data_IF_152796166232
#
_entry.id   IF_152796166232
#
_cell.length_a   1.000
_cell.length_b   1.000
_cell.length_c   1.000
_cell.angle_alpha   90.00
_cell.angle_beta   90.00
_cell.angle_gamma   90.00
#
_symmetry.space_group_name_H-M   'P 1'
#
loop_
_entity.id
_entity.type
_entity.pdbx_description
1 polymer ?
#
# COMPACT_ATOMS: atom_id res chain seq x y z
N UNK A 1 8.22 14.29 -1.74
CA UNK A 1 7.40 13.30 -2.53
C UNK A 1 5.88 13.41 -2.16
N UNK A 2 5.10 13.56 -2.69
CA UNK A 2 3.65 13.73 -2.13
C UNK A 2 2.71 12.70 -3.26
N UNK A 3 2.10 12.17 -2.92
CA UNK A 3 1.23 11.41 -3.41
C UNK A 3 -0.46 12.24 -3.63
N UNK A 4 -1.11 11.75 -4.83
CA UNK A 4 -2.31 12.08 -5.17
C UNK A 4 -3.33 11.34 -4.73
N UNK A 5 -4.98 11.90 -3.57
CA UNK A 5 -5.42 10.90 -3.48
C UNK A 5 -6.71 11.58 -4.41
N UNK A 6 -7.84 10.69 -4.35
CA UNK A 6 -9.36 11.24 -4.83
C UNK A 6 -9.06 11.75 -6.77
N UNK A 7 -8.18 11.63 -7.50
CA UNK A 7 -7.43 11.92 -8.16
C UNK A 7 -8.59 10.96 -9.38
N UNK A 8 -9.03 10.21 -8.97
CA UNK A 8 -10.56 10.01 -9.96
C UNK A 8 -11.62 10.66 -10.60
N UNK A 9 -11.84 11.47 -9.48
CA UNK A 9 -13.10 12.94 -10.16
C UNK A 9 -12.62 13.64 -11.32
N UNK A 10 -11.23 13.48 -11.27
CA UNK A 10 -10.75 14.94 -12.04
C UNK A 10 -11.03 14.53 -13.49
N UNK A 11 -11.83 13.11 -14.50
CA UNK A 11 -11.83 13.19 -15.64
C UNK A 11 -12.88 12.22 -15.43
N UNK A 12 -14.05 12.16 -16.43
CA UNK A 12 -15.47 11.63 -16.91
C UNK A 12 -14.82 9.79 -17.31
N UNK A 13 -13.87 10.32 -18.46
CA UNK A 13 -13.17 8.89 -19.15
C UNK A 13 -11.85 8.97 -18.88
N UNK A 14 -11.54 7.85 -19.24
CA UNK A 14 -9.86 7.67 -19.14
C UNK A 14 -8.84 8.61 -19.48
N UNK A 15 -9.15 9.12 -21.02
CA UNK A 15 -8.56 9.80 -21.49
C UNK A 15 -8.67 11.78 -21.41
N UNK A 16 -9.65 11.60 -20.54
CA UNK A 16 -9.92 13.22 -19.54
C UNK A 16 -9.20 13.03 -18.17
N UNK A 17 -9.20 11.68 -17.64
CA UNK A 17 -8.38 11.64 -16.22
C UNK A 17 -7.14 12.01 -16.78
N UNK A 18 -6.57 10.86 -18.04
CA UNK A 18 -4.96 11.03 -17.98
C UNK A 18 -4.56 12.78 -18.55
N UNK A 19 -5.01 13.46 -19.24
CA UNK A 19 -5.25 14.42 -19.84
C UNK A 19 -4.80 15.42 -18.06
N UNK A 20 -5.59 15.66 -17.55
CA UNK A 20 -5.40 16.30 -15.95
C UNK A 20 -4.99 15.91 -15.12
N UNK A 21 -4.29 14.54 -15.01
CA UNK A 21 -3.28 14.21 -14.33
C UNK A 21 -1.78 14.59 -14.98
N UNK A 22 -1.76 14.62 -16.74
CA UNK A 22 -0.92 14.99 -17.21
C UNK A 22 0.02 16.72 -16.68
N UNK A 23 -1.17 17.05 -16.70
CA UNK A 23 -1.43 18.88 -16.20
C UNK A 23 -0.81 18.72 -14.93
N UNK A 24 -1.38 18.15 -13.98
CA UNK A 24 -0.99 18.25 -12.63
C UNK A 24 0.31 17.97 -12.14
N UNK A 25 1.01 16.87 -13.00
CA UNK A 25 1.91 16.08 -13.18
C UNK A 25 3.35 17.28 -13.75
N UNK A 26 3.08 18.23 -14.22
CA UNK A 26 3.99 19.31 -14.93
C UNK A 26 3.82 20.40 -14.34
N UNK A 27 2.94 20.50 -13.56
CA UNK A 27 3.06 21.31 -12.79
C UNK A 27 3.86 20.98 -11.22
N UNK A 28 3.20 20.04 -10.56
CA UNK A 28 4.40 19.48 -9.79
C UNK A 28 5.29 19.09 -9.97
N UNK A 29 6.33 18.86 -11.50
CA UNK A 29 7.71 18.50 -11.87
C UNK A 29 7.94 20.19 -11.54
N UNK A 30 7.67 21.04 -12.14
CA UNK A 30 8.07 22.85 -12.51
C UNK A 30 8.25 23.29 -10.82
N UNK A 31 7.45 22.91 -9.69
CA UNK A 31 7.38 23.26 -8.40
C UNK A 31 8.45 22.46 -7.40
N UNK A 32 8.88 21.31 -8.15
CA UNK A 32 9.64 20.42 -7.38
C UNK A 32 11.06 20.59 -7.38
N UNK A 33 12.31 21.11 -6.65
CA UNK A 33 13.51 21.47 -6.70
C UNK A 33 14.30 20.77 -7.71
N UNK A 34 13.96 19.46 -7.95
CA UNK A 34 14.98 17.99 -8.63
C UNK A 34 13.29 17.66 -9.78
N UNK A 35 12.84 18.55 -10.40
CA UNK A 35 12.08 17.50 -11.13
C UNK A 35 11.44 16.45 -10.81
N UNK A 36 11.01 15.92 -9.66
CA UNK A 36 10.38 15.01 -9.16
C UNK A 36 8.83 15.38 -9.55
N UNK A 37 7.89 14.54 -9.91
CA UNK A 37 6.28 14.23 -10.19
C UNK A 37 5.98 13.72 -8.87
N UNK A 38 4.79 13.84 -8.80
CA UNK A 38 4.03 13.15 -7.73
C UNK A 38 3.31 11.45 -8.00
N UNK A 39 3.59 10.60 -6.80
CA UNK A 39 2.55 9.43 -6.98
C UNK A 39 1.32 9.83 -7.51
N UNK A 40 0.50 9.01 -7.76
CA UNK A 40 -0.38 9.29 -8.12
C UNK A 40 -1.49 7.49 -8.00
N UNK A 41 -2.52 7.39 -6.50
CA UNK A 41 -2.92 6.86 -6.44
C UNK A 41 -4.57 6.34 -6.49
N UNK A 42 -4.78 4.90 -6.97
CA UNK A 42 -6.35 4.56 -6.47
C UNK A 42 -7.14 3.51 -6.18
N UNK A 43 -8.13 3.44 -5.46
CA UNK A 43 -8.59 2.08 -5.08
C UNK A 43 -8.82 1.20 -6.22
N UNK A 44 -8.72 -0.24 -6.05
CA UNK A 44 -9.36 -0.91 -7.25
C UNK A 44 -9.59 -2.79 -6.42
N UNK A 45 -10.49 -2.62 -5.55
CA UNK A 45 -10.72 -3.72 -4.30
C UNK A 45 -11.58 -5.10 -5.80
N UNK A 46 -11.84 -4.33 -6.46
CA UNK A 46 -12.76 -5.58 -7.63
C UNK A 46 -12.70 -4.25 -8.68
N UNK A 47 -11.87 -3.77 -9.57
CA UNK A 47 -11.17 -3.24 -10.83
C UNK A 47 -11.08 -1.84 -10.29
N UNK A 48 -10.87 -1.12 -11.40
CA UNK A 48 -10.50 -0.01 -11.42
C UNK A 48 -11.63 1.24 -11.22
N UNK A 49 -11.30 1.67 -9.84
CA UNK A 49 -12.04 2.33 -9.26
C UNK A 49 -12.11 3.77 -10.28
N UNK A 50 -12.87 3.89 -11.65
CA UNK A 50 -12.99 4.90 -12.49
C UNK A 50 -14.75 4.41 -13.41
N UNK A 51 -15.53 5.39 -13.58
CA UNK A 51 -15.97 5.07 -14.94
C UNK A 51 -15.79 4.57 -15.72
N UNK A 52 -15.02 4.74 -16.45
CA UNK A 52 -14.51 4.13 -17.71
C UNK A 52 -13.43 2.24 -17.27
N UNK A 53 -13.58 2.05 -15.75
CA UNK A 53 -12.67 1.02 -15.41
C UNK A 53 -13.93 -0.28 -15.44
N UNK A 54 -13.54 -1.34 -15.94
CA UNK A 54 -13.75 -3.11 -15.55
C UNK A 54 -13.92 -3.25 -14.30
N UNK A 55 -15.61 -3.35 -14.02
CA UNK A 55 -15.57 -3.97 -12.48
C UNK A 55 -15.86 -5.63 -12.53
N UNK A 56 -15.25 -6.24 -11.40
CA UNK A 56 -15.33 -7.53 -10.81
C UNK A 56 -16.03 -8.10 -9.92
N UNK A 57 -16.56 -9.23 -9.89
CA UNK A 57 -17.28 -9.62 -8.28
C UNK A 57 -16.15 -9.04 -7.34
N UNK A 58 -16.88 -8.91 -5.91
CA UNK A 58 -16.03 -8.43 -4.83
C UNK A 58 -14.84 -9.70 -4.65
N UNK A 59 -14.13 -9.14 -3.81
CA UNK A 59 -12.91 -9.74 -3.25
C UNK A 59 -13.00 -11.34 -2.94
N UNK A 60 -14.23 -11.35 -2.01
CA UNK A 60 -14.83 -12.41 -1.58
C UNK A 60 -15.30 -13.56 -2.79
N UNK A 61 -15.71 -12.78 -3.44
CA UNK A 61 -17.02 -13.54 -4.52
C UNK A 61 -15.33 -13.83 -5.46
N UNK A 62 -14.64 -13.26 -5.64
CA UNK A 62 -13.59 -13.95 -6.50
C UNK A 62 -12.51 -14.97 -6.29
N UNK A 63 -12.40 -14.92 -4.85
CA UNK A 63 -11.71 -16.12 -3.26
C UNK A 63 -12.66 -17.04 -3.43
N UNK A 64 -14.03 -17.34 -3.71
CA UNK A 64 -14.76 -17.92 -3.54
C UNK A 64 -14.38 -18.93 -5.26
N UNK A 65 -14.27 -18.52 -6.32
CA UNK A 65 -13.53 -19.45 -7.84
C UNK A 65 -12.52 -20.25 -7.30
N UNK A 66 -11.58 -20.19 -5.87
CA UNK A 66 -10.14 -21.12 -5.77
C UNK A 66 -9.12 -20.96 -7.28
N UNK A 67 -9.39 -19.72 -8.53
CA UNK A 67 -8.84 -19.98 -9.29
C UNK A 67 -7.85 -18.65 -9.44
N UNK A 68 -6.62 -18.71 -9.07
CA UNK A 68 -5.96 -17.62 -8.68
C UNK A 68 -5.60 -17.33 -10.06
N UNK A 69 -4.96 -17.56 -11.86
CA UNK A 69 -4.91 -17.54 -12.75
C UNK A 69 -5.50 -16.81 -13.24
N UNK A 70 -7.45 -17.18 -12.82
CA UNK A 70 -8.42 -16.14 -13.37
C UNK A 70 -8.21 -14.61 -12.43
N UNK A 71 -7.82 -14.53 -11.11
CA UNK A 71 -7.49 -13.39 -10.44
C UNK A 71 -6.59 -12.58 -11.23
N UNK A 72 -5.46 -13.50 -11.08
CA UNK A 72 -4.61 -12.86 -12.02
C UNK A 72 -4.75 -12.11 -12.95
N UNK A 73 -5.14 -12.74 -14.11
CA UNK A 73 -5.82 -12.03 -15.41
C UNK A 73 -6.21 -10.72 -14.93
N UNK A 74 -7.32 -10.99 -13.99
CA UNK A 74 -8.05 -9.88 -13.80
C UNK A 74 -7.50 -8.41 -13.46
N UNK A 75 -6.71 -8.66 -12.58
CA UNK A 75 -5.77 -7.40 -12.13
C UNK A 75 -4.79 -6.73 -12.88
N UNK A 76 -4.38 -7.69 -14.16
CA UNK A 76 -3.96 -7.17 -14.81
C UNK A 76 -4.66 -6.34 -16.33
N UNK A 77 -6.08 -6.72 -15.81
CA UNK A 77 -7.32 -6.04 -16.75
C UNK A 77 -7.14 -4.84 -15.66
N UNK A 78 -7.23 -4.81 -14.67
CA UNK A 78 -6.99 -3.44 -13.36
C UNK A 78 -6.14 -2.50 -14.06
N UNK A 79 -5.09 -2.94 -13.58
CA UNK A 79 -3.68 -1.99 -14.06
C UNK A 79 -3.13 -1.97 -15.17
N UNK A 80 -3.68 -2.43 -16.83
CA UNK A 80 -3.58 -1.48 -17.96
C UNK A 80 -4.66 -0.44 -17.77
N UNK A 81 -5.75 -0.50 -17.63
CA UNK A 81 -6.90 0.56 -17.13
C UNK A 81 -6.13 1.91 -16.48
N UNK A 82 -5.51 1.63 -15.25
CA UNK A 82 -5.24 2.21 -14.45
C UNK A 82 -3.49 3.07 -15.37
N UNK A 83 -2.38 2.20 -15.72
CA UNK A 83 -1.65 2.88 -16.44
C UNK A 83 -1.81 3.46 -17.51
N UNK A 84 -3.43 3.29 -18.44
CA UNK A 84 -3.60 4.08 -19.02
C UNK A 84 -4.11 4.99 -18.79
N UNK A 85 -4.92 5.67 -17.53
CA UNK A 85 -5.30 6.51 -17.35
C UNK A 85 -3.91 7.38 -16.39
N UNK A 86 -2.72 6.88 -16.06
CA UNK A 86 -1.75 7.82 -15.49
C UNK A 86 -1.41 7.66 -14.34
N UNK A 87 -2.29 6.37 -14.01
CA UNK A 87 -2.03 6.06 -12.22
C UNK A 87 -0.62 5.14 -12.16
N UNK A 88 -0.41 5.32 -10.89
CA UNK A 88 1.21 4.64 -10.39
C UNK A 88 0.79 3.53 -9.32
N UNK A 89 0.18 3.80 -8.45
CA UNK A 89 -0.53 2.86 -6.98
C UNK A 89 -1.49 2.44 -6.85
N UNK A 90 -1.67 0.94 -7.11
CA UNK A 90 -3.02 0.36 -6.68
C UNK A 90 -3.07 0.41 -5.32
N UNK A 91 -4.47 0.94 -4.50
CA UNK A 91 -4.29 0.33 -3.17
C UNK A 91 -4.95 -0.76 -3.32
N UNK A 92 -4.39 -1.67 -3.27
CA UNK A 92 -4.84 -3.24 -3.12
C UNK A 92 -4.08 -4.39 -3.48
N UNK A 93 -3.76 -5.28 -3.34
CA UNK A 93 -4.97 -6.22 -2.61
C UNK A 93 -5.22 -5.89 -1.13
N UNK A 94 -6.19 -6.40 -0.84
CA UNK A 94 -6.86 -6.30 0.49
C UNK A 94 -6.45 -7.71 1.25
N UNK A 95 -5.49 -7.37 1.92
CA UNK A 95 -4.54 -9.16 2.76
C UNK A 95 -5.08 -9.33 4.13
N UNK A 96 -6.00 -8.69 4.98
CA UNK A 96 -6.85 -9.58 5.78
C UNK A 96 -7.17 -10.06 5.92
N UNK A 97 -6.95 -11.23 6.87
CA UNK A 97 -7.59 -12.34 7.15
C UNK A 97 -9.01 -11.96 8.26
N UNK A 98 -10.18 -12.44 7.27
CA UNK A 98 -11.54 -12.24 8.42
C UNK A 98 -12.38 -13.45 8.50
N UNK A 99 -12.33 -13.47 10.15
CA UNK A 99 -13.02 -14.64 10.46
C UNK A 99 -14.00 -13.92 11.73
N UNK A 100 -14.42 -12.17 11.45
CA UNK A 100 -15.61 -12.15 12.22
C UNK A 100 -16.30 -11.62 11.32
N UNK A 101 -17.89 -12.41 10.69
CA UNK A 101 -18.81 -11.29 9.70
C UNK A 101 -19.06 -10.26 10.19
N UNK A 102 -19.31 -9.76 11.17
CA UNK A 102 -20.13 -8.59 11.61
C UNK A 102 -19.15 -7.23 10.83
N UNK A 103 -17.62 -7.38 10.83
CA UNK A 103 -16.81 -6.86 9.84
C UNK A 103 -17.60 -6.03 9.15
N UNK A 104 -17.96 -4.63 8.75
CA UNK A 104 -18.19 -3.86 7.28
C UNK A 104 -17.32 -4.26 6.24
N UNK A 105 -16.10 -4.68 6.80
CA UNK A 105 -15.44 -4.89 5.22
C UNK A 105 -14.91 -6.05 4.86
N UNK A 106 -15.79 -7.45 4.58
CA UNK A 106 -15.69 -8.79 4.92
C UNK A 106 -15.61 -8.77 3.14
N UNK A 107 -16.09 -8.30 2.81
CA UNK A 107 -16.74 -8.16 1.25
C UNK A 107 -15.59 -7.77 0.30
N UNK A 108 -14.01 -6.99 1.25
CA UNK A 108 -13.15 -6.95 0.55
C UNK A 108 -11.85 -7.46 0.85
N UNK A 109 -11.91 -8.53 1.35
CA UNK A 109 -11.14 -9.74 2.19
C UNK A 109 -10.92 -11.34 0.99
N UNK A 110 -10.42 -11.74 1.00
CA UNK A 110 -10.08 -12.88 -0.26
C UNK A 110 -10.70 -14.38 0.85
N UNK A 111 -11.16 -13.79 2.45
CA UNK A 111 -11.82 -15.03 3.12
C UNK A 111 -11.24 -15.26 4.30
N UNK A 112 -11.63 -16.57 5.07
CA UNK A 112 -10.92 -16.71 6.30
C UNK A 112 -9.57 -17.36 6.71
N UNK A 113 -9.54 -17.78 5.66
CA UNK A 113 -8.53 -18.97 5.71
C UNK A 113 -6.87 -18.56 4.73
N UNK A 114 -6.02 -18.62 5.68
CA UNK A 114 -4.45 -18.14 5.46
C UNK A 114 -3.98 -18.28 3.87
N UNK A 115 -3.88 -19.59 4.08
CA UNK A 115 -3.18 -19.72 2.93
C UNK A 115 -3.94 -19.64 1.43
N UNK A 116 -5.56 -19.52 1.26
CA UNK A 116 -6.24 -19.00 0.23
C UNK A 116 -5.69 -17.61 0.38
N UNK A 117 -6.18 -16.71 1.10
CA UNK A 117 -5.85 -15.51 1.01
C UNK A 117 -4.44 -15.27 0.54
N UNK A 118 -3.01 -15.50 1.03
CA UNK A 118 -1.69 -15.55 0.45
C UNK A 118 -1.83 -15.89 -0.98
N UNK A 119 -2.34 -17.13 -1.54
CA UNK A 119 -2.72 -17.59 -3.20
C UNK A 119 -2.85 -16.33 -3.54
N UNK A 120 -3.87 -16.02 -3.65
CA UNK A 120 -5.01 -14.97 -4.33
C UNK A 120 -3.98 -14.13 -4.08
N UNK A 121 -3.53 -13.27 -3.16
CA UNK A 121 -3.02 -12.02 -2.81
C UNK A 121 -1.31 -12.12 -4.03
N UNK A 122 -0.97 -13.66 -3.70
CA UNK A 122 0.42 -13.54 -4.50
C UNK A 122 -0.31 -13.44 -6.41
N UNK A 123 -1.07 -14.19 -6.47
CA UNK A 123 -1.57 -13.74 -7.76
C UNK A 123 -2.06 -12.91 -8.15
N UNK A 124 -2.81 -11.81 -7.51
CA UNK A 124 -3.06 -10.38 -7.58
C UNK A 124 -2.06 -9.67 -7.75
N UNK A 125 -0.69 -9.24 -6.86
CA UNK A 125 0.24 -8.70 -6.90
C UNK A 125 0.64 -8.72 -8.36
N UNK A 126 1.27 -9.92 -8.56
CA UNK A 126 1.84 -10.45 -10.07
C UNK A 126 0.58 -10.02 -11.16
N UNK A 127 -0.80 -9.95 -11.01
CA UNK A 127 -1.51 -9.12 -12.01
C UNK A 127 -1.47 -7.81 -12.63
N UNK A 128 -1.40 -7.12 -11.02
CA UNK A 128 -1.23 -6.09 -11.23
C UNK A 128 0.40 -5.41 -11.66
N UNK A 129 1.35 -5.96 -11.02
CA UNK A 129 2.60 -5.02 -11.08
C UNK A 129 3.49 -5.71 -12.59
N UNK A 130 2.81 -7.17 -12.97
CA UNK A 130 2.93 -7.68 -14.37
C UNK A 130 4.14 -8.22 -14.08
N UNK A 131 5.31 -8.72 -15.55
CA UNK A 131 6.47 -9.41 -15.13
C UNK A 131 7.72 -8.02 -15.13
N UNK A 132 8.83 -8.22 -14.48
CA UNK A 132 9.57 -6.99 -14.35
C UNK A 132 8.99 -6.20 -14.15
N UNK A 133 7.71 -5.62 -13.54
CA UNK A 133 7.08 -3.99 -13.34
C UNK A 133 7.11 -3.71 -14.68
N UNK A 134 7.00 -4.29 -16.11
CA UNK A 134 6.37 -3.64 -17.14
C UNK A 134 4.84 -4.52 -17.86
N UNK A 135 3.69 -3.93 -18.05
CA UNK A 135 3.17 -2.46 -17.78
C UNK A 135 3.15 -2.40 -16.54
N UNK A 136 2.86 -2.99 -15.23
CA UNK A 136 2.39 -2.50 -14.23
C UNK A 136 2.13 -0.99 -13.51
N UNK A 137 1.03 -0.74 -12.92
CA UNK A 137 0.73 -0.06 -11.52
C UNK A 137 1.56 -0.78 -10.41
N UNK A 138 1.88 0.00 -9.34
CA UNK A 138 2.27 -0.97 -7.93
C UNK A 138 1.36 -1.35 -7.03
N UNK A 139 1.17 -2.76 -6.69
CA UNK A 139 0.28 -3.05 -5.88
C UNK A 139 0.40 -2.44 -4.63
N UNK A 140 -0.39 -2.09 -3.50
CA UNK A 140 -0.38 -1.89 -1.87
C UNK A 140 -0.91 -2.42 -1.19
N UNK A 141 -0.35 -3.28 -0.45
CA UNK A 141 -0.86 -4.31 0.27
C UNK A 141 -1.56 -4.19 1.33
N UNK A 142 -2.65 -4.15 1.90
CA UNK A 142 -3.29 -3.62 2.96
C UNK A 142 -4.25 -4.52 3.77
N UNK A 143 -4.56 -4.23 5.33
CA UNK A 143 -3.69 -3.80 5.62
C UNK A 143 -2.86 -3.68 7.12
N UNK A 144 -1.71 -3.63 7.23
CA UNK A 144 -0.23 -3.93 7.65
C UNK A 144 -0.36 -3.27 9.16
N UNK A 145 -0.97 -4.50 9.80
CA UNK A 145 -1.33 -5.62 10.09
C UNK A 145 -2.87 -6.25 10.95
N UNK A 146 -3.65 -7.09 10.48
CA UNK A 146 -4.71 -7.68 11.51
C UNK A 146 -5.73 -6.92 11.82
N UNK A 147 -6.32 -6.07 10.18
CA UNK A 147 -7.49 -5.04 10.69
C UNK A 147 -8.92 -5.88 10.03
N UNK A 148 -8.60 -6.76 10.03
CA UNK A 148 -10.15 -8.12 9.77
C UNK A 148 -10.34 -8.38 10.76
N UNK A 149 -9.43 -8.41 12.00
CA UNK A 149 -9.77 -8.82 13.33
C UNK A 149 -10.26 -7.76 14.95
N UNK A 150 -10.98 -6.76 14.04
CA UNK A 150 -11.12 -5.79 14.71
C UNK A 150 -11.93 -5.90 16.16
N UNK A 151 -11.94 -5.52 17.33
CA UNK A 151 -12.78 -6.33 18.14
C UNK A 151 -14.44 -5.73 17.86
N UNK A 152 -15.47 -7.01 18.11
CA UNK A 152 -16.60 -6.60 17.95
C UNK A 152 -17.24 -6.81 16.22
N UNK A 153 -16.20 -6.64 15.08
CA UNK A 153 -16.63 -6.44 14.20
C UNK A 153 -16.60 -5.20 13.76
N UNK A 154 -16.33 -4.17 14.66
CA UNK A 154 -16.44 -2.53 14.70
C UNK A 154 -15.36 -2.11 13.51
N UNK A 155 -15.33 -1.15 12.94
CA UNK A 155 -14.65 -0.66 11.86
C UNK A 155 -14.05 0.18 12.86
N UNK A 156 -12.33 0.25 12.50
CA UNK A 156 -11.27 1.42 13.10
C UNK A 156 -10.93 1.32 14.64
N UNK A 157 -12.09 0.22 15.14
CA UNK A 157 -11.50 -0.03 16.48
C UNK A 157 -10.69 -0.77 17.11
N UNK A 158 -10.01 -1.18 18.20
CA UNK A 158 -8.71 -1.58 18.65
C UNK A 158 -9.11 -3.26 18.11
N UNK A 159 -7.75 -3.34 17.97
CA UNK A 159 -7.36 -5.28 17.26
C UNK A 159 -6.35 -5.65 18.19
N UNK A 160 -6.53 -6.74 18.82
CA UNK A 160 -5.85 -7.35 19.97
C UNK A 160 -5.33 -8.66 19.62
N UNK A 161 -4.08 -8.67 19.06
CA UNK A 161 -3.40 -9.77 18.15
C UNK A 161 -1.77 -10.12 19.13
N UNK A 162 -2.14 -11.36 19.98
CA UNK A 162 -0.91 -12.16 20.28
C UNK A 162 -0.26 -12.44 19.25
N UNK A 163 1.61 -12.21 19.37
CA UNK A 163 2.69 -12.88 18.56
C UNK A 163 2.38 -13.87 17.45
N UNK A 164 1.28 -15.57 18.31
CA UNK A 164 1.14 -16.55 17.61
C UNK A 164 0.39 -16.12 16.66
N UNK A 165 -1.19 -15.44 16.46
CA UNK A 165 -1.81 -14.85 15.85
C UNK A 165 -1.60 -14.28 14.87
N UNK A 166 -1.14 -13.50 15.09
CA UNK A 166 0.13 -13.04 13.74
C UNK A 166 0.51 -13.70 12.61
N UNK A 167 0.95 -14.80 13.31
CA UNK A 167 1.37 -15.66 12.22
C UNK A 167 0.42 -15.57 10.89
N UNK A 168 -0.67 -16.20 10.94
CA UNK A 168 -2.08 -16.19 9.94
C UNK A 168 -1.96 -14.45 9.47
N UNK A 169 -2.23 -13.75 10.22
CA UNK A 169 -2.14 -12.47 9.06
C UNK A 169 -0.97 -11.81 8.58
N UNK A 170 -0.18 -12.22 8.98
CA UNK A 170 1.21 -11.75 8.08
C UNK A 170 1.79 -12.98 6.59
N UNK A 171 0.99 -14.02 6.91
CA UNK A 171 1.68 -14.51 5.64
C UNK A 171 1.23 -14.57 4.69
N UNK A 172 0.24 -13.67 3.74
CA UNK A 172 -0.27 -13.27 3.10
C UNK A 172 0.80 -12.55 2.52
N UNK A 173 1.00 -11.22 3.54
CA UNK A 173 2.29 -10.36 3.30
C UNK A 173 3.61 -10.55 2.61
N UNK A 174 4.01 -11.52 3.72
CA UNK A 174 5.29 -12.38 3.62
C UNK A 174 5.18 -13.28 1.86
N UNK A 175 3.88 -13.91 2.01
CA UNK A 175 4.00 -14.17 -0.08
C UNK A 175 4.06 -13.72 -1.10
N UNK A 176 2.88 -12.77 -0.35
CA UNK A 176 3.28 -11.48 -1.74
C UNK A 176 4.71 -10.89 -2.27
N UNK A 177 5.12 -10.42 -0.71
CA UNK A 177 7.04 -9.92 -0.91
C UNK A 177 7.70 -11.26 -1.44
N UNK A 178 7.86 -12.33 -0.92
CA UNK A 178 8.57 -13.20 -1.50
C UNK A 178 8.55 -13.92 -2.50
N UNK A 179 7.28 -13.62 -3.18
CA UNK A 179 6.77 -14.78 -4.35
C UNK A 179 6.48 -13.72 -5.09
N UNK A 180 6.42 -12.47 -5.04
CA UNK A 180 5.56 -11.69 -6.36
C UNK A 180 5.91 -9.89 -6.11
N UNK A 181 6.91 -10.31 -5.35
CA UNK A 181 7.88 -8.64 -4.90
C UNK A 181 6.74 -7.55 -4.67
N UNK A 182 6.08 -7.72 -3.71
CA UNK A 182 4.88 -6.53 -3.09
C UNK A 182 6.05 -5.74 -3.15
N UNK A 183 5.81 -4.31 -3.68
CA UNK A 183 6.23 -2.99 -3.91
C UNK A 183 6.03 -1.87 -2.45
N UNK A 184 5.00 -2.04 -1.95
CA UNK A 184 4.24 -0.96 -1.51
C UNK A 184 3.11 -1.82 -0.08
N UNK A 185 3.10 -1.46 0.62
CA UNK A 185 2.01 -1.66 2.34
C UNK A 185 1.27 -0.31 2.54
N UNK A 186 0.30 -0.58 3.45
CA UNK A 186 -0.20 0.34 3.80
C UNK A 186 -0.46 -0.39 5.31
N UNK A 187 -0.24 0.60 6.11
CA UNK A 187 -0.67 0.37 7.59
C UNK A 187 -1.96 0.16 8.32
N UNK A 188 -2.76 -0.43 9.07
CA UNK A 188 -3.58 -0.82 9.82
C UNK A 188 -4.10 0.21 10.65
N UNK A 189 -5.01 0.45 10.99
CA UNK A 189 -5.86 1.31 11.84
C UNK A 189 -5.91 0.24 13.59
N UNK A 190 -5.37 -0.54 12.83
CA UNK A 190 -5.26 -2.01 14.40
C UNK A 190 -4.24 -1.43 15.15
N UNK A 191 -4.19 -1.78 16.62
CA UNK A 191 -3.07 -1.69 17.56
C UNK A 191 -2.25 -2.95 17.70
N UNK A 192 -0.98 -3.16 17.85
CA UNK A 192 -0.26 -4.34 18.40
C UNK A 192 0.27 -3.95 19.36
N UNK A 193 -0.32 -5.10 20.70
CA UNK A 193 0.31 -4.61 21.80
C UNK A 193 -0.24 -3.46 22.26
N UNK A 194 -1.12 -2.90 22.16
CA UNK A 194 -1.89 -1.49 22.79
C UNK A 194 -0.75 -0.32 21.62
N UNK A 195 0.03 -0.26 20.82
CA UNK A 195 0.63 0.49 19.94
C UNK A 195 -0.43 0.81 18.55
N UNK A 196 -0.47 2.00 18.10
CA UNK A 196 -1.15 1.79 16.84
C UNK A 196 -0.32 1.69 15.95
N UNK A 197 -0.51 1.17 15.00
CA UNK A 197 0.05 0.66 13.73
C UNK A 197 0.87 1.25 12.88
N UNK A 198 0.43 2.64 12.93
CA UNK A 198 1.02 3.78 12.13
C UNK A 198 2.03 4.57 12.87
N UNK A 199 2.07 3.86 14.03
CA UNK A 199 3.62 4.58 15.02
C UNK A 199 4.23 3.29 15.36
N UNK A 200 3.87 2.29 15.27
CA UNK A 200 4.61 0.78 15.87
C UNK A 200 5.91 0.59 15.10
N UNK A 201 7.13 0.82 16.18
CA UNK A 201 8.16 1.06 15.27
C UNK A 201 8.56 -0.80 15.45
N UNK A 202 8.27 -1.21 16.25
CA UNK A 202 8.49 -2.58 16.15
C UNK A 202 7.90 -3.57 14.77
N UNK A 203 6.57 -2.95 14.74
CA UNK A 203 5.40 -4.03 13.46
C UNK A 203 6.37 -3.02 12.22
N UNK A 204 6.49 -1.92 12.15
CA UNK A 204 6.69 -1.39 10.86
C UNK A 204 8.25 -1.04 10.36
N UNK A 205 9.61 -1.37 11.50
CA UNK A 205 10.77 -1.34 11.14
C UNK A 205 11.36 -2.86 11.31
N UNK A 206 10.95 -3.15 12.56
CA UNK A 206 11.83 -4.85 13.16
C UNK A 206 11.46 -5.60 12.33
N UNK A 207 10.02 -5.64 12.51
CA UNK A 207 9.53 -6.90 11.90
C UNK A 207 9.01 -6.74 10.81
N UNK A 208 8.45 -5.68 9.46
CA UNK A 208 8.21 -5.18 8.37
C UNK A 208 9.90 -5.40 7.28
N UNK A 209 10.55 -4.54 8.25
CA UNK A 209 11.44 -4.58 7.00
C UNK A 209 12.54 -5.44 7.75
N UNK A 210 13.44 -5.37 8.66
CA UNK A 210 14.34 -6.30 9.15
C UNK A 210 14.01 -7.99 9.11
N UNK A 211 12.91 -8.25 9.55
CA UNK A 211 11.94 -9.99 9.87
C UNK A 211 11.94 -10.34 8.20
N UNK A 212 10.91 -9.47 7.87
CA UNK A 212 10.24 -10.04 6.76
C UNK A 212 10.90 -9.38 5.31
N UNK A 213 12.02 -8.83 5.47
CA UNK A 213 13.09 -8.58 4.57
C UNK A 213 11.86 -6.85 3.38
N UNK A 214 11.54 -6.33 3.67
CA UNK A 214 10.99 -5.70 3.16
C UNK A 214 11.18 -4.06 2.87
N UNK A 215 11.83 -3.95 1.42
CA UNK A 215 12.26 -2.89 1.10
C UNK A 215 11.49 -1.35 0.65
N UNK A 216 9.99 -1.66 0.18
CA UNK A 216 9.20 -1.34 -0.28
C UNK A 216 8.36 0.27 0.18
N UNK A 217 7.87 0.81 -0.48
CA UNK A 217 7.04 2.09 0.19
C UNK A 217 6.07 1.13 1.34
N UNK A 218 6.24 2.27 2.29
CA UNK A 218 4.79 1.90 3.54
C UNK A 218 4.15 3.20 3.37
N UNK A 219 2.86 2.81 3.21
CA UNK A 219 1.85 4.36 2.97
C UNK A 219 1.04 4.43 4.14
N UNK A 220 0.32 5.73 4.67
CA UNK A 220 -0.30 5.79 5.30
C UNK A 220 -1.74 5.04 4.95
N UNK A 221 -2.57 4.80 5.70
CA UNK A 221 -4.01 4.34 5.29
C UNK A 221 -4.88 5.99 5.61
N UNK A 222 -5.77 6.43 5.08
CA UNK A 222 -6.42 7.57 4.99
C UNK A 222 -6.19 8.73 6.63
N UNK A 223 -5.80 9.18 6.98
CA UNK A 223 -5.97 9.86 8.18
C UNK A 223 -5.06 9.28 9.06
N UNK A 224 -4.62 8.12 9.39
CA UNK A 224 -4.06 7.00 10.07
C UNK A 224 -3.19 7.59 10.89
N UNK A 225 -2.52 8.86 10.51
CA UNK A 225 -1.58 9.69 11.14
C UNK A 225 -2.01 10.91 12.10
N UNK A 226 -2.80 11.25 11.65
CA UNK A 226 -3.66 12.43 12.39
C UNK A 226 -4.72 11.54 13.52
N UNK A 227 -5.03 10.18 13.46
CA UNK A 227 -5.91 9.25 14.58
C UNK A 227 -5.25 9.14 15.72
N UNK A 228 -3.55 9.35 15.90
CA UNK A 228 -2.60 9.26 16.93
C UNK A 228 -2.90 10.32 17.54
N UNK A 229 -3.65 11.62 17.35
CA UNK A 229 -3.75 12.58 18.19
C UNK A 229 -5.11 12.48 18.51
N UNK A 230 -6.30 12.41 17.59
CA UNK A 230 -7.91 12.15 17.17
C UNK A 230 -8.29 11.11 18.25
N UNK A 231 -7.70 9.92 17.79
CA UNK A 231 -8.44 8.72 18.15
C UNK A 231 -7.48 7.75 19.65
N UNK A 232 -6.38 7.43 19.16
CA UNK A 232 -5.45 7.22 20.20
C UNK A 232 -4.70 7.84 21.33
N UNK A 233 -4.78 9.42 21.03
CA UNK A 233 -4.28 10.28 22.31
C UNK A 233 -3.08 10.07 22.46
N UNK A 234 -1.84 9.25 21.37
CA UNK A 234 -0.79 8.98 21.48
C UNK A 234 0.47 10.28 20.99
N UNK A 235 -0.14 11.35 20.71
CA UNK A 235 0.87 12.29 20.01
C UNK A 235 -0.40 13.49 20.38
N UNK A 236 0.52 14.48 20.88
CA UNK A 236 0.07 15.87 21.37
C UNK A 236 -0.13 16.89 20.40
N UNK A 237 0.26 17.03 19.42
CA UNK A 237 0.37 17.99 18.31
C UNK A 237 0.90 16.83 16.91
N UNK A 238 0.40 18.19 15.61
CA UNK A 238 0.74 17.20 14.38
C UNK A 238 2.19 17.57 14.06
N UNK A 239 3.06 16.64 14.02
CA UNK A 239 4.69 16.85 14.34
C UNK A 239 5.26 17.34 12.56
N UNK A 240 6.11 18.07 12.38
CA UNK A 240 6.75 18.71 11.26
C UNK A 240 6.79 17.09 10.63
N UNK A 241 6.62 17.54 9.64
CA UNK A 241 6.96 16.69 8.14
C UNK A 241 8.60 16.91 8.36
N UNK A 242 9.66 15.72 8.71
CA UNK A 242 11.06 15.63 8.87
C UNK A 242 11.55 15.89 7.77
N UNK A 243 12.26 16.73 6.96
CA UNK A 243 13.03 16.06 5.81
C UNK A 243 13.75 15.52 6.44
N UNK A 244 14.21 14.34 5.07
CA UNK A 244 15.06 13.00 5.14
C UNK A 244 16.28 13.59 5.81
N UNK A 245 17.05 13.07 6.77
CA UNK A 245 18.53 13.79 7.23
C UNK A 245 19.16 13.87 6.35
N UNK A 246 19.95 14.77 5.47
CA UNK A 246 20.84 14.98 4.70
C UNK A 246 21.63 13.76 4.98
N UNK A 247 22.11 13.31 3.86
CA UNK A 247 23.19 12.77 4.02
C UNK A 247 24.65 13.04 3.72
N UNK A 248 25.51 12.99 5.23
CA UNK A 248 26.41 13.85 5.26
C UNK A 248 27.12 14.10 4.03
N UNK A 249 27.71 14.82 3.22
CA UNK A 249 28.90 14.90 2.26
C UNK A 249 30.22 14.95 2.89
N UNK A 250 31.07 13.81 2.85
CA UNK A 250 32.28 13.67 3.59
C UNK A 250 32.78 15.27 3.22
N UNK A 251 34.12 15.67 4.18
CA UNK A 251 34.61 16.80 3.95
C UNK A 251 35.59 16.39 2.52
N UNK A 252 35.90 17.06 2.03
CA UNK A 252 36.62 17.12 0.75
C UNK A 252 38.01 17.36 1.28
N UNK A 253 39.15 15.96 1.22
CA UNK A 253 40.16 15.78 2.25
C UNK A 253 41.03 17.01 1.49
N UNK A 254 41.97 17.31 2.11
CA UNK A 254 43.58 18.46 1.90
C UNK A 254 43.86 17.89 1.06
N UNK A 255 44.08 18.63 -0.09
CA UNK A 255 45.56 18.41 -0.82
C UNK A 255 46.40 18.36 0.08
N UNK A 256 47.07 17.10 0.10
CA UNK A 256 48.23 17.15 0.67
C UNK A 256 49.77 17.30 -0.65
N UNK A 257 50.39 18.69 -0.55
CA UNK A 257 51.39 18.71 -1.82
C UNK A 257 52.82 18.13 -1.21
N UNK A 258 53.35 17.02 -2.45
CA UNK A 258 54.33 16.83 -2.92
C UNK A 258 55.35 17.57 -2.66
N UNK A 259 56.83 17.62 -2.51
CA UNK A 259 57.84 18.28 -2.13
C UNK A 259 58.40 17.93 -4.14
N UNK A 260 58.84 19.05 -4.65
CA UNK A 260 59.72 19.17 -5.89
C UNK A 260 61.47 19.55 -5.27
N UNK A 261 62.19 18.72 -5.72
CA UNK A 261 63.49 18.51 -5.45
C UNK A 261 64.69 19.94 -5.13
#
# INVERSE_FOLDING_TARGET
MGHLSLAWFLGHDAESLRRALADIQDAVRQASPFGIGALVHNEGINGFLHASGSQFPTAWGQAATWDTELIQRASAVTSAHMRHAGMHLLFSPVMDINRDPRWGRVHETYGEDPELVAQVSVAFVRGVQGADRDPGVLAVGKHFLGYGASEGGLNTVITQLGRRAMTDEYEPFRRSLTEAGLCAVMNSYSEIDGIPASANRWLLTEFLRNTLGFEGLVVSDYDAVNLLRTAYRTADHQGPARPHPRVHRAPSGHAVGAPRP
#
